data_IF_339070619917
#
_entry.id   IF_339070619917
#
_cell.length_a   1.000
_cell.length_b   1.000
_cell.length_c   1.000
_cell.angle_alpha   90.00
_cell.angle_beta   90.00
_cell.angle_gamma   90.00
#
_symmetry.space_group_name_H-M   'P 1'
#
loop_
_entity.id
_entity.type
_entity.pdbx_description
1 polymer ?
#
# COMPACT_ATOMS: atom_id res chain seq x y z
N UNK A 1 16.13 27.04 -10.78
CA UNK A 1 15.44 25.88 -10.72
C UNK A 1 14.58 25.85 -9.82
N UNK A 2 13.17 26.56 -9.23
CA UNK A 2 12.26 26.05 -8.53
C UNK A 2 12.09 24.43 -8.13
N UNK A 3 12.68 24.45 -6.66
CA UNK A 3 12.44 22.77 -5.72
C UNK A 3 11.12 22.42 -5.93
N UNK A 4 10.61 21.33 -7.00
CA UNK A 4 9.56 21.07 -6.82
C UNK A 4 9.24 20.10 -5.97
N UNK A 5 8.38 20.71 -4.68
CA UNK A 5 7.88 19.89 -3.69
C UNK A 5 7.51 18.45 -4.20
N UNK A 6 7.89 17.79 -3.62
CA UNK A 6 7.20 15.91 -3.92
C UNK A 6 6.71 16.04 -2.41
N UNK A 7 5.34 15.65 -2.98
CA UNK A 7 4.08 15.04 -2.10
C UNK A 7 3.65 13.33 -2.54
N UNK A 8 3.29 12.82 -1.85
CA UNK A 8 2.89 11.56 -1.13
C UNK A 8 1.66 11.34 -1.92
N UNK A 9 1.19 10.15 -2.28
CA UNK A 9 -0.23 9.82 -2.72
C UNK A 9 -0.52 9.45 -1.64
N UNK A 10 -0.42 9.01 -0.58
CA UNK A 10 -0.90 8.14 0.42
C UNK A 10 -0.31 6.50 -0.17
N UNK A 11 0.24 5.82 -0.83
CA UNK A 11 0.24 4.94 -1.81
C UNK A 11 1.77 4.53 -1.86
N UNK A 12 2.45 3.98 -0.78
CA UNK A 12 4.09 4.10 -1.29
C UNK A 12 4.47 3.51 -2.79
N UNK A 13 3.62 2.69 -3.23
CA UNK A 13 4.19 2.10 -4.40
C UNK A 13 3.51 2.98 -5.57
N UNK A 14 2.59 3.59 -5.33
CA UNK A 14 2.10 4.17 -6.00
C UNK A 14 3.45 5.53 -6.47
N UNK A 15 3.44 6.01 -5.42
CA UNK A 15 4.68 6.98 -5.40
C UNK A 15 5.88 6.93 -5.97
N UNK A 16 6.49 5.25 -6.31
CA UNK A 16 7.46 4.73 -6.63
C UNK A 16 6.76 4.75 -8.13
N UNK A 17 5.73 4.67 -8.86
CA UNK A 17 5.15 4.05 -10.11
C UNK A 17 5.67 5.62 -10.46
N UNK A 18 5.14 6.60 -10.00
CA UNK A 18 5.28 8.01 -10.22
C UNK A 18 6.07 8.70 -10.05
N UNK A 19 7.11 8.24 -9.21
CA UNK A 19 8.34 9.63 -8.73
C UNK A 19 7.56 9.99 -7.47
N UNK A 20 6.13 10.16 -7.50
CA UNK A 20 5.40 11.45 -5.83
C UNK A 20 4.71 12.06 -7.17
N UNK A 21 3.96 13.05 -6.47
CA UNK A 21 3.68 14.10 -7.07
C UNK A 21 4.38 15.34 -6.88
N UNK A 22 3.68 16.97 -7.54
CA UNK A 22 4.24 17.94 -7.03
C UNK A 22 3.02 18.72 -7.24
N UNK A 23 3.40 20.07 -6.36
CA UNK A 23 2.50 20.76 -6.68
C UNK A 23 2.23 21.50 -7.69
N UNK A 24 0.83 21.85 -8.39
CA UNK A 24 0.96 21.95 -9.67
C UNK A 24 0.55 20.87 -10.15
N UNK A 25 0.35 19.22 -9.99
CA UNK A 25 0.38 18.45 -11.05
C UNK A 25 -1.24 18.31 -11.16
N UNK A 26 -2.26 18.67 -12.11
CA UNK A 26 -3.33 17.97 -12.65
C UNK A 26 -3.46 16.53 -12.45
N UNK A 27 -3.88 15.90 -11.53
CA UNK A 27 -3.83 13.88 -11.75
C UNK A 27 -5.09 13.87 -12.11
N UNK A 28 -5.59 13.36 -13.61
CA UNK A 28 -6.70 12.38 -14.15
C UNK A 28 -6.59 11.09 -13.77
N UNK A 29 -7.91 10.10 -13.25
CA UNK A 29 -7.51 9.08 -12.74
C UNK A 29 -8.78 8.54 -14.01
N UNK A 30 -8.61 7.72 -14.92
CA UNK A 30 -9.69 6.86 -15.65
C UNK A 30 -10.22 5.58 -14.89
N UNK A 31 -11.26 5.52 -14.23
CA UNK A 31 -12.07 5.10 -13.65
C UNK A 31 -12.98 3.72 -14.66
N UNK A 32 -12.49 2.21 -14.66
CA UNK A 32 -13.60 1.40 -15.56
C UNK A 32 -14.69 0.88 -14.98
N UNK A 33 -15.09 1.00 -13.55
CA UNK A 33 -15.99 0.85 -12.96
C UNK A 33 -16.68 1.93 -11.64
N UNK A 34 -16.04 3.31 -11.65
CA UNK A 34 -16.87 4.24 -10.94
C UNK A 34 -16.30 4.18 -9.53
N UNK A 35 -15.17 3.21 -9.16
CA UNK A 35 -15.92 3.02 -7.76
C UNK A 35 -14.19 2.62 -7.69
N UNK A 36 -12.64 2.79 -8.53
CA UNK A 36 -11.58 2.10 -8.54
C UNK A 36 -10.84 3.22 -7.87
N UNK A 37 -11.02 4.24 -8.43
CA UNK A 37 -10.79 5.50 -8.27
C UNK A 37 -10.45 6.15 -6.90
N UNK A 38 -11.66 5.81 -6.01
CA UNK A 38 -11.63 6.78 -4.79
C UNK A 38 -10.99 6.23 -3.58
N UNK A 39 -10.68 4.16 -3.71
CA UNK A 39 -9.82 4.18 -2.55
C UNK A 39 -8.11 4.69 -2.34
N UNK A 40 -7.79 5.18 -4.02
CA UNK A 40 -6.60 5.79 -3.86
C UNK A 40 -6.84 7.83 -4.02
N UNK A 41 -8.05 8.42 -4.40
CA UNK A 41 -8.70 9.18 -3.65
C UNK A 41 -8.47 9.57 -1.73
N UNK A 42 -9.33 8.99 -1.47
CA UNK A 42 -9.22 8.29 0.32
C UNK A 42 -7.46 8.46 0.76
N UNK A 43 -6.52 7.66 0.20
CA UNK A 43 -5.32 7.55 0.74
C UNK A 43 -4.33 9.14 0.20
N UNK A 44 -4.62 9.66 -0.64
CA UNK A 44 -4.22 11.11 -1.08
C UNK A 44 -4.81 12.19 0.49
N UNK A 45 -6.46 11.70 0.78
CA UNK A 45 -6.83 12.77 1.53
C UNK A 45 -6.02 12.30 2.81
N UNK A 46 -6.00 11.04 3.62
CA UNK A 46 -5.21 11.33 4.65
C UNK A 46 -4.04 11.49 4.36
N UNK A 47 -2.82 11.25 3.49
CA UNK A 47 -1.93 11.63 3.49
C UNK A 47 -1.82 13.51 3.76
N UNK A 48 -2.85 13.89 3.21
CA UNK A 48 -3.07 15.55 3.17
C UNK A 48 -3.40 16.32 4.52
N UNK A 49 -4.49 15.06 5.16
CA UNK A 49 -4.53 15.31 6.37
C UNK A 49 -3.69 15.19 7.36
N UNK A 50 -2.39 14.12 7.33
CA UNK A 50 -1.37 14.28 8.07
C UNK A 50 -0.12 15.04 7.93
N UNK A 51 -0.41 15.69 6.61
CA UNK A 51 0.39 16.99 6.71
C UNK A 51 -0.06 18.16 7.03
N UNK A 52 -0.90 18.41 7.63
CA UNK A 52 -2.41 19.37 8.34
C UNK A 52 -2.99 20.36 6.65
N UNK A 53 -2.45 19.49 5.45
CA UNK A 53 -3.31 20.35 4.24
C UNK A 53 -4.33 20.67 4.07
N UNK A 54 -5.03 22.07 3.98
CA UNK A 54 -6.13 21.94 3.11
C UNK A 54 -6.91 21.26 1.85
N UNK A 55 -7.88 20.60 1.86
CA UNK A 55 -8.55 19.90 1.31
C UNK A 55 -9.85 20.36 0.74
N UNK A 56 -10.03 20.28 -0.65
CA UNK A 56 -11.35 20.53 -1.25
C UNK A 56 -12.40 19.70 -1.77
N UNK A 57 -13.04 18.97 -1.18
CA UNK A 57 -14.16 18.14 -2.30
C UNK A 57 -14.68 18.42 -2.83
N UNK A 58 -14.87 18.42 -3.97
CA UNK A 58 -16.42 18.56 -4.84
C UNK A 58 -17.00 17.70 -5.81
N UNK A 59 -18.25 17.21 -5.11
CA UNK A 59 -18.98 16.39 -5.01
C UNK A 59 -20.25 16.57 -6.01
N UNK A 60 -20.58 16.21 -7.30
CA UNK A 60 -21.41 16.21 -7.98
C UNK A 60 -22.47 14.61 -8.42
N UNK A 61 -21.92 13.53 -7.46
CA UNK A 61 -22.66 12.53 -7.88
C UNK A 61 -23.28 11.50 -6.39
N UNK A 62 -22.70 12.20 -5.31
CA UNK A 62 -23.22 12.07 -4.24
C UNK A 62 -23.55 13.19 -3.58
N UNK A 63 -24.83 12.91 -2.76
CA UNK A 63 -25.37 13.76 -1.57
C UNK A 63 -24.61 13.78 -0.36
N UNK A 64 -24.45 14.52 0.58
CA UNK A 64 -23.74 15.26 1.64
C UNK A 64 -23.67 13.84 2.33
N UNK A 65 -24.79 13.47 2.74
CA UNK A 65 -24.76 12.15 3.41
C UNK A 65 -24.31 10.92 3.13
N UNK A 66 -24.15 10.81 1.92
CA UNK A 66 -23.60 9.83 1.29
C UNK A 66 -22.31 10.05 1.50
N UNK A 67 -21.47 10.61 1.38
CA UNK A 67 -20.40 11.36 0.87
C UNK A 67 -19.55 11.03 2.22
N UNK A 68 -20.13 11.54 3.38
CA UNK A 68 -19.57 11.76 4.80
C UNK A 68 -19.35 10.22 5.27
N UNK A 69 -20.82 9.32 4.55
CA UNK A 69 -20.67 7.71 5.39
C UNK A 69 -19.23 7.30 4.48
N UNK A 70 -18.92 7.54 3.56
CA UNK A 70 -17.42 7.18 2.81
C UNK A 70 -16.53 7.69 3.11
N UNK A 71 -16.06 9.15 3.43
CA UNK A 71 -15.59 10.03 3.98
C UNK A 71 -15.12 9.39 5.62
N UNK A 72 -15.77 8.50 6.28
CA UNK A 72 -15.50 8.30 7.55
C UNK A 72 -14.83 9.10 8.81
N UNK A 73 -13.66 8.76 9.13
CA UNK A 73 -12.98 9.90 10.17
C UNK A 73 -12.55 11.22 9.50
N UNK A 74 -12.26 11.00 7.76
CA UNK A 74 -11.96 12.48 7.73
C UNK A 74 -12.96 13.58 7.39
N UNK A 75 -14.26 13.00 7.79
CA UNK A 75 -15.17 14.17 8.07
C UNK A 75 -15.17 14.95 8.97
N UNK A 76 -14.49 14.44 10.08
CA UNK A 76 -13.99 14.95 11.37
C UNK A 76 -12.59 16.02 11.47
N UNK A 77 -12.25 15.94 9.95
CA UNK A 77 -10.71 16.86 9.76
C UNK A 77 -11.49 18.50 9.14
N UNK A 78 -10.94 19.10 10.37
CA UNK A 78 -11.30 20.86 10.14
C UNK A 78 -11.02 21.49 9.17
N UNK A 79 -10.01 20.95 7.95
CA UNK A 79 -9.23 21.76 7.28
C UNK A 79 -9.87 21.29 6.14
N UNK A 80 -10.92 20.01 5.84
CA UNK A 80 -11.88 19.34 4.97
C UNK A 80 -12.90 20.55 4.49
N UNK A 81 -13.25 20.45 3.22
CA UNK A 81 -14.21 21.63 2.83
C UNK A 81 -15.05 20.98 1.60
N UNK A 82 -16.12 20.00 1.98
CA UNK A 82 -17.15 19.82 1.03
C UNK A 82 -17.94 20.57 0.20
N UNK A 83 -17.51 20.82 -1.16
CA UNK A 83 -18.20 21.74 -2.02
C UNK A 83 -19.63 20.54 -2.59
N UNK A 84 -20.57 20.96 -2.04
CA UNK A 84 -21.82 19.59 -2.50
C UNK A 84 -22.67 20.40 -3.84
N UNK A 85 -22.17 20.17 -5.00
CA UNK A 85 -23.04 20.52 -6.29
C UNK A 85 -24.01 19.27 -6.48
N UNK A 86 -24.05 18.60 -5.67
CA UNK A 86 -25.17 17.47 -5.93
C UNK A 86 -26.75 17.58 -5.55
N UNK A 87 -26.97 18.15 -4.64
CA UNK A 87 -28.21 18.95 -3.64
C UNK A 87 -28.86 19.18 -4.89
N UNK A 88 -28.69 20.60 -5.65
CA UNK A 88 -29.02 21.53 -6.21
C UNK A 88 -28.89 21.10 -7.69
N UNK A 89 -27.77 19.97 -7.80
CA UNK A 89 -27.38 19.49 -9.27
C UNK A 89 -28.39 18.35 -9.74
N UNK A 90 -27.84 17.58 -9.57
CA UNK A 90 -28.74 15.53 -9.45
C UNK A 90 -29.75 15.43 -8.39
N UNK A 91 -29.59 16.16 -7.58
CA UNK A 91 -30.25 15.94 -6.41
C UNK A 91 -32.13 16.84 -6.64
N UNK A 92 -31.54 17.92 -7.81
CA UNK A 92 -32.82 18.59 -8.01
C UNK A 92 -33.39 19.71 -6.77
N UNK A 93 -32.40 19.87 -6.30
CA UNK A 93 -33.69 20.52 -4.42
C UNK A 93 -33.94 20.38 -4.02
N UNK A 94 -34.30 18.54 -4.23
CA UNK A 94 -35.57 17.78 -3.58
C UNK A 94 -35.58 18.27 -2.02
N UNK A 95 -36.72 18.03 -1.11
CA UNK A 95 -36.43 18.30 0.07
C UNK A 95 -35.68 16.91 0.84
N UNK A 96 -36.10 15.75 0.20
CA UNK A 96 -35.15 14.43 0.54
C UNK A 96 -33.87 15.07 0.83
N UNK A 97 -33.18 15.91 -0.10
CA UNK A 97 -31.69 16.09 0.48
C UNK A 97 -31.77 17.58 1.39
N UNK A 98 -32.46 18.57 0.87
CA UNK A 98 -32.60 19.54 1.39
C UNK A 98 -32.71 19.45 3.05
N UNK A 99 -33.32 18.22 3.66
CA UNK A 99 -33.12 17.95 5.42
C UNK A 99 -32.18 18.18 5.95
N UNK A 100 -31.12 17.50 4.72
CA UNK A 100 -29.42 17.27 5.63
C UNK A 100 -29.43 18.15 6.03
N UNK A 101 -29.38 19.70 5.37
CA UNK A 101 -29.50 21.25 6.02
C UNK A 101 -29.83 21.69 7.21
N UNK A 102 -30.93 21.30 7.36
CA UNK A 102 -32.25 21.41 8.12
C UNK A 102 -32.36 20.64 9.54
N UNK A 103 -32.44 19.63 9.09
CA UNK A 103 -32.80 18.72 10.62
C UNK A 103 -31.21 17.49 10.43
N UNK A 104 -30.88 17.05 9.54
CA UNK A 104 -29.75 15.62 9.83
C UNK A 104 -28.54 15.77 9.43
N UNK A 105 -27.94 16.72 9.86
CA UNK A 105 -26.61 17.49 10.00
C UNK A 105 -25.74 16.97 10.88
N UNK A 106 -25.45 15.93 10.36
CA UNK A 106 -24.19 15.16 12.10
C UNK A 106 -23.33 16.05 12.19
N UNK A 107 -22.49 16.06 13.87
CA UNK A 107 -21.81 16.43 14.43
C UNK A 107 -20.82 16.15 13.68
N UNK A 108 -20.05 17.11 13.08
CA UNK A 108 -19.10 16.25 11.83
C UNK A 108 -17.93 17.76 12.04
N UNK A 109 -16.96 18.00 12.06
CA UNK A 109 -15.95 18.98 11.63
C UNK A 109 -15.77 19.57 10.49
N UNK A 110 -15.60 18.85 9.56
CA UNK A 110 -15.22 19.51 8.28
C UNK A 110 -16.56 20.89 7.51
N UNK A 111 -16.27 21.12 6.63
CA UNK A 111 -16.71 22.34 6.46
C UNK A 111 -17.60 22.13 5.31
N UNK A 112 -19.13 21.70 5.02
CA UNK A 112 -20.37 21.38 3.94
C UNK A 112 -20.68 22.99 3.26
N UNK A 113 -20.54 23.20 2.19
CA UNK A 113 -21.00 24.46 1.30
C UNK A 113 -21.85 24.36 0.08
N UNK A 114 -23.43 24.13 0.30
CA UNK A 114 -24.28 23.67 -1.28
C UNK A 114 -24.25 24.84 -2.21
N UNK A 115 -23.46 24.63 -3.58
CA UNK A 115 -23.19 25.25 -4.38
C UNK A 115 -24.79 25.26 -4.81
N UNK A 116 -25.72 26.71 -4.59
CA UNK A 116 -26.66 27.30 -5.08
C UNK A 116 -27.17 26.55 -6.72
N UNK A 117 -26.29 26.84 -7.68
CA UNK A 117 -27.08 26.89 -9.27
C UNK A 117 -25.34 25.83 -10.18
N UNK A 118 -24.98 24.59 -9.72
CA UNK A 118 -24.33 23.92 -9.92
C UNK A 118 -24.15 23.71 -11.22
N UNK A 119 -25.56 23.43 -12.10
CA UNK A 119 -25.98 23.69 -13.68
C UNK A 119 -24.78 24.80 -13.90
N UNK A 120 -24.65 26.19 -13.38
CA UNK A 120 -24.11 26.97 -14.24
C UNK A 120 -22.50 26.69 -13.85
N UNK A 121 -21.28 26.79 -14.77
CA UNK A 121 -20.26 26.67 -14.23
C UNK A 121 -19.33 27.30 -13.95
N UNK A 122 -19.68 28.47 -13.98
CA UNK A 122 -19.01 29.88 -13.66
C UNK A 122 -19.41 29.79 -12.19
N UNK A 123 -20.83 29.66 -11.64
CA UNK A 123 -20.86 29.72 -9.82
C UNK A 123 -20.19 28.14 -9.49
N UNK A 124 -19.99 27.57 -10.16
CA UNK A 124 -19.21 26.50 -9.44
C UNK A 124 -17.27 26.44 -9.16
N UNK A 125 -17.02 27.49 -10.36
CA UNK A 125 -16.12 28.11 -10.31
C UNK A 125 -15.63 29.14 -9.18
N UNK A 126 -16.78 30.15 -9.09
CA UNK A 126 -16.45 31.18 -8.19
C UNK A 126 -16.54 30.44 -6.82
N UNK A 127 -17.34 29.13 -6.47
CA UNK A 127 -17.44 28.77 -5.61
C UNK A 127 -16.14 28.12 -4.64
N UNK A 128 -15.64 27.31 -5.31
CA UNK A 128 -14.02 26.87 -5.63
C UNK A 128 -12.94 27.73 -5.07
N UNK A 129 -12.62 28.60 -6.24
CA UNK A 129 -12.20 29.85 -5.95
C UNK A 129 -11.97 30.82 -4.69
N UNK A 130 -13.34 30.63 -4.55
CA UNK A 130 -13.84 31.81 -3.42
C UNK A 130 -13.35 31.20 -2.08
N UNK A 131 -13.59 30.01 -1.82
CA UNK A 131 -13.32 29.27 -0.87
C UNK A 131 -11.48 29.56 -0.59
N UNK A 132 -10.84 28.72 -1.82
CA UNK A 132 -9.42 28.58 -2.21
C UNK A 132 -8.55 29.69 -1.74
N UNK A 133 -9.70 30.96 -1.70
CA UNK A 133 -8.90 32.31 -1.39
C UNK A 133 -8.65 32.68 0.10
N UNK A 134 -9.55 31.91 0.59
CA UNK A 134 -9.21 31.93 2.42
C UNK A 134 -8.45 30.81 2.69
N UNK A 135 -7.20 30.27 1.90
CA UNK A 135 -6.37 28.82 2.25
C UNK A 135 -5.12 29.38 2.57
N UNK A 136 -4.20 29.01 2.96
CA UNK A 136 -2.94 29.99 3.30
C UNK A 136 -2.21 28.00 2.87
N UNK A 137 -1.04 28.47 1.99
CA UNK A 137 -0.48 27.73 1.83
C UNK A 137 -0.51 26.87 0.35
N UNK A 138 -0.57 25.04 0.17
CA UNK A 138 -0.71 24.17 -0.68
C UNK A 138 -2.21 23.91 -0.51
N UNK A 139 -3.25 23.71 -1.44
CA UNK A 139 -4.40 22.93 -1.54
C UNK A 139 -4.93 21.91 -2.38
N UNK A 140 -5.61 20.91 -1.95
CA UNK A 140 -5.57 19.62 -2.25
C UNK A 140 -7.35 19.28 -2.75
N UNK A 141 -7.09 19.38 -3.74
CA UNK A 141 -8.64 19.14 -4.87
C UNK A 141 -8.65 18.30 -5.28
N UNK A 142 -10.06 17.49 -5.13
CA UNK A 142 -10.85 16.12 -5.24
C UNK A 142 -11.92 16.30 -6.08
N UNK A 143 -11.82 15.92 -7.58
CA UNK A 143 -12.92 16.40 -8.26
C UNK A 143 -13.33 14.88 -8.71
N UNK A 144 -14.91 14.74 -8.04
CA UNK A 144 -15.24 13.28 -7.32
C UNK A 144 -16.08 12.81 -9.06
N UNK A 145 -16.61 13.34 -9.89
CA UNK A 145 -16.80 13.36 -11.53
C UNK A 145 -16.80 14.42 -12.17
N UNK A 146 -15.84 14.27 -13.64
CA UNK A 146 -15.87 15.04 -14.59
C UNK A 146 -17.02 14.32 -15.61
N UNK A 147 -17.44 13.21 -15.06
CA UNK A 147 -18.62 12.53 -15.32
C UNK A 147 -20.10 13.29 -15.03
N UNK A 148 -19.96 12.79 -14.07
CA UNK A 148 -20.93 13.53 -13.04
C UNK A 148 -20.99 15.30 -13.52
N UNK A 149 -20.23 15.89 -13.71
CA UNK A 149 -20.24 17.74 -14.47
C UNK A 149 -21.29 17.53 -15.84
N UNK A 150 -20.63 16.33 -16.55
CA UNK A 150 -20.85 16.48 -18.27
C UNK A 150 -22.79 16.45 -17.92
N UNK A 151 -22.86 15.80 -16.98
CA UNK A 151 -24.44 15.18 -17.00
C UNK A 151 -24.89 16.28 -16.88
N UNK A 152 -24.47 17.13 -16.05
CA UNK A 152 -24.96 18.44 -15.47
C UNK A 152 -25.20 19.41 -16.55
N UNK A 153 -23.87 19.81 -17.42
CA UNK A 153 -23.65 20.96 -18.27
C UNK A 153 -24.15 20.93 -19.62
N UNK A 154 -24.43 19.46 -19.82
CA UNK A 154 -24.66 19.03 -21.08
C UNK A 154 -24.25 18.79 -22.46
N UNK A 155 -22.88 18.05 -21.98
CA UNK A 155 -21.86 18.30 -22.95
C UNK A 155 -20.85 17.91 -23.06
N UNK A 156 -19.64 16.99 -23.36
CA UNK A 156 -18.34 17.25 -23.03
C UNK A 156 -17.19 18.77 -23.45
N UNK A 157 -18.23 19.44 -24.77
CA UNK A 157 -17.78 20.53 -24.57
C UNK A 157 -17.61 22.02 -23.82
N UNK A 158 -18.65 21.57 -22.77
CA UNK A 158 -18.80 22.37 -21.88
C UNK A 158 -17.91 21.74 -20.34
N UNK A 159 -17.36 20.62 -20.67
CA UNK A 159 -16.00 19.78 -19.70
C UNK A 159 -14.90 20.31 -20.46
N UNK A 160 -14.57 20.82 -21.36
CA UNK A 160 -13.36 20.68 -22.08
C UNK A 160 -13.26 22.14 -22.03
N UNK A 161 -13.92 23.31 -21.81
CA UNK A 161 -13.87 24.58 -21.54
C UNK A 161 -13.77 24.65 -20.13
N UNK A 162 -14.52 23.97 -19.29
CA UNK A 162 -14.04 24.05 -17.94
C UNK A 162 -12.76 24.06 -17.74
N UNK A 163 -12.31 22.07 -17.73
CA UNK A 163 -11.15 21.92 -18.16
C UNK A 163 -9.31 22.57 -18.28
N UNK A 164 -9.75 23.55 -19.66
CA UNK A 164 -8.67 23.78 -20.11
C UNK A 164 -8.54 25.44 -19.69
N UNK A 165 -9.65 25.87 -18.76
CA UNK A 165 -9.70 27.33 -18.35
C UNK A 165 -8.91 27.06 -16.53
N UNK A 166 -9.58 25.67 -16.13
CA UNK A 166 -9.32 25.63 -14.52
C UNK A 166 -7.81 24.62 -13.99
N UNK A 167 -7.63 24.21 -15.10
CA UNK A 167 -5.99 23.40 -15.05
C UNK A 167 -4.66 24.71 -15.15
N UNK A 168 -4.97 25.12 -15.70
CA UNK A 168 -3.73 26.38 -15.77
C UNK A 168 -4.06 27.00 -14.27
N UNK A 169 -5.34 27.52 -14.14
CA UNK A 169 -5.37 28.51 -12.91
C UNK A 169 -5.34 27.61 -11.91
N UNK A 170 -5.49 26.21 -11.45
CA UNK A 170 -4.78 26.00 -10.11
C UNK A 170 -3.80 25.42 -10.38
N UNK A 171 -2.60 25.53 -11.31
CA UNK A 171 -1.02 25.48 -11.03
C UNK A 171 -0.67 26.22 -10.81
N UNK A 172 -1.01 27.86 -10.78
CA UNK A 172 -0.65 28.60 -10.40
C UNK A 172 -0.76 28.89 -8.96
N UNK A 173 -1.96 28.39 -8.94
CA UNK A 173 -2.59 28.49 -7.26
C UNK A 173 -2.11 27.17 -6.95
N UNK A 174 -0.36 26.91 -6.34
CA UNK A 174 0.14 25.90 -5.73
C UNK A 174 -0.92 24.71 -5.58
N UNK A 175 -1.39 24.53 -6.45
CA UNK A 175 -2.65 23.13 -6.27
C UNK A 175 -2.14 21.73 -6.40
N UNK A 176 -2.71 20.88 -5.81
CA UNK A 176 -2.90 18.93 -6.11
C UNK A 176 -4.30 19.04 -6.97
N UNK A 177 -4.47 18.58 -7.79
CA UNK A 177 -5.50 18.66 -8.43
C UNK A 177 -5.70 17.16 -8.83
N UNK A 178 -6.72 16.34 -7.93
CA UNK A 178 -7.78 14.82 -8.63
C UNK A 178 -8.55 14.78 -8.97
N UNK A 179 -8.83 14.12 -10.54
CA UNK A 179 -9.95 14.43 -11.67
C UNK A 179 -10.42 13.02 -11.95
N UNK A 180 -11.48 13.00 -11.23
CA UNK A 180 -11.85 11.14 -11.91
C UNK A 180 -13.01 11.38 -13.29
N UNK A 181 -12.73 10.79 -14.02
CA UNK A 181 -13.83 10.05 -15.19
C UNK A 181 -13.89 8.87 -15.18
N UNK A 182 -15.21 7.97 -15.46
CA UNK A 182 -15.31 7.43 -16.07
C UNK A 182 -14.56 7.32 -17.79
N UNK A 183 -13.93 5.81 -17.48
CA UNK A 183 -13.15 5.95 -19.05
C UNK A 183 -13.80 5.45 -20.53
N UNK A 184 -14.84 4.60 -20.38
CA UNK A 184 -15.97 4.60 -21.11
C UNK A 184 -16.98 5.08 -21.41
N UNK A 185 -17.32 6.18 -20.61
CA UNK A 185 -18.18 7.77 -20.01
C UNK A 185 -18.32 8.15 -22.02
N UNK A 186 -17.12 8.10 -22.64
CA UNK A 186 -16.07 9.84 -22.86
C UNK A 186 -15.59 9.75 -24.51
N UNK A 187 -15.61 10.70 -25.54
CA UNK A 187 -15.33 10.11 -26.21
C UNK A 187 -13.53 10.34 -26.28
N UNK A 188 -12.73 9.53 -27.28
CA UNK A 188 -11.58 9.67 -27.36
C UNK A 188 -10.94 11.19 -27.59
N UNK A 189 -11.82 11.77 -28.11
CA UNK A 189 -11.44 13.50 -28.65
C UNK A 189 -11.74 14.24 -26.94
N UNK A 190 -12.29 13.85 -25.96
CA UNK A 190 -12.20 14.50 -25.11
C UNK A 190 -11.03 14.16 -23.94
N UNK A 191 -11.18 13.07 -23.60
CA UNK A 191 -9.41 12.50 -23.17
C UNK A 191 -8.36 12.98 -23.45
N UNK A 192 -8.38 12.99 -25.13
CA UNK A 192 -6.68 13.35 -25.73
C UNK A 192 -6.43 14.66 -25.37
N UNK A 193 -7.51 15.33 -25.25
CA UNK A 193 -7.49 16.71 -25.19
C UNK A 193 -6.83 16.96 -22.88
N UNK A 194 -7.55 16.16 -22.53
CA UNK A 194 -7.46 16.21 -20.71
C UNK A 194 -6.49 15.95 -20.69
N UNK A 195 -5.21 14.56 -21.65
CA UNK A 195 -4.20 14.46 -21.11
C UNK A 195 -2.87 15.26 -21.78
N UNK A 196 -3.56 16.31 -22.62
CA UNK A 196 -2.39 17.20 -23.35
C UNK A 196 -2.09 17.77 -22.07
N UNK A 197 -3.24 18.67 -21.15
CA UNK A 197 -3.25 19.63 -19.88
C UNK A 197 -2.91 19.25 -18.79
N UNK A 198 -3.26 17.73 -18.39
CA UNK A 198 -2.66 17.05 -17.43
C UNK A 198 -1.49 17.21 -16.75
N UNK A 199 -0.80 16.98 -16.22
CA UNK A 199 1.02 16.52 -15.64
C UNK A 199 0.86 15.01 -15.64
N UNK A 200 -0.36 14.42 -14.89
CA UNK A 200 -0.31 12.63 -14.75
C UNK A 200 -1.79 12.52 -14.92
N UNK A 201 -1.27 11.17 -15.93
CA UNK A 201 -2.66 10.43 -16.42
C UNK A 201 -2.82 9.22 -16.08
N UNK A 202 -3.69 8.87 -15.37
CA UNK A 202 -3.50 6.92 -14.69
C UNK A 202 -4.64 6.58 -15.12
N UNK A 203 -5.10 4.94 -16.04
CA UNK A 203 -5.95 4.47 -16.04
C UNK A 203 -6.12 2.76 -15.46
N UNK A 204 -7.05 2.80 -14.22
CA UNK A 204 -8.01 1.69 -13.69
C UNK A 204 -8.76 0.76 -14.81
N UNK A 205 -7.99 -0.59 -14.65
CA UNK A 205 -9.06 -1.36 -15.68
C UNK A 205 -9.30 -2.73 -15.32
N UNK A 206 -10.31 -2.99 -14.84
CA UNK A 206 -11.01 -4.70 -14.29
C UNK A 206 -10.51 -5.78 -16.18
N UNK A 207 -9.65 -6.43 -15.83
CA UNK A 207 -9.70 -7.51 -16.90
C UNK A 207 -10.03 -8.93 -16.23
N UNK A 208 -10.82 -9.78 -16.36
CA UNK A 208 -10.98 -11.19 -16.22
C UNK A 208 -10.95 -10.75 -14.24
N UNK A 209 -11.64 -10.03 -13.79
CA UNK A 209 -11.64 -9.76 -12.25
C UNK A 209 -10.20 -9.31 -11.66
N UNK A 210 -9.51 -9.03 -12.37
CA UNK A 210 -8.32 -8.37 -11.56
C UNK A 210 -8.14 -7.28 -12.16
N UNK A 211 -7.99 -6.47 -11.32
CA UNK A 211 -7.54 -4.95 -11.42
C UNK A 211 -6.56 -4.58 -11.61
N UNK A 212 -5.91 -3.59 -12.30
CA UNK A 212 -4.79 -2.73 -12.84
C UNK A 212 -4.60 -1.60 -12.84
N UNK A 213 -3.18 -0.69 -12.56
CA UNK A 213 -2.94 0.30 -12.46
C UNK A 213 -2.07 0.83 -13.85
N UNK A 214 -2.34 1.72 -14.72
CA UNK A 214 -1.34 1.80 -15.95
C UNK A 214 -1.25 3.65 -15.47
N UNK A 215 -0.32 3.84 -15.56
CA UNK A 215 0.45 5.40 -15.95
C UNK A 215 0.56 5.59 -17.39
N UNK A 216 -0.40 6.21 -18.14
CA UNK A 216 -0.35 6.56 -19.61
C UNK A 216 0.66 7.94 -19.26
N UNK A 217 0.55 8.87 -19.16
CA UNK A 217 1.28 10.36 -18.83
C UNK A 217 1.76 10.60 -17.22
N UNK A 218 2.98 10.96 -17.21
CA UNK A 218 3.72 11.40 -15.79
C UNK A 218 4.96 12.70 -16.31
N UNK A 219 4.54 13.94 -16.53
CA UNK A 219 4.89 14.78 -16.83
C UNK A 219 6.81 15.12 -15.98
N UNK A 220 7.83 15.14 -16.48
CA UNK A 220 9.05 15.46 -15.91
C UNK A 220 9.28 14.01 -14.88
N UNK A 221 9.28 12.89 -15.06
CA UNK A 221 9.31 11.66 -14.36
C UNK A 221 10.25 10.93 -15.54
N UNK A 222 10.29 9.47 -14.63
CA UNK A 222 11.21 8.62 -15.51
C UNK A 222 9.93 7.70 -16.31
N UNK A 223 10.42 7.74 -17.60
CA UNK A 223 9.51 7.13 -18.45
C UNK A 223 8.94 5.17 -18.43
N UNK A 224 9.67 4.84 -18.00
CA UNK A 224 10.27 3.81 -18.15
C UNK A 224 8.81 3.02 -17.33
N UNK A 225 8.15 3.62 -16.55
CA UNK A 225 6.90 3.32 -15.68
C UNK A 225 5.84 3.34 -16.20
N UNK A 226 5.86 4.25 -17.51
CA UNK A 226 4.66 4.53 -18.58
C UNK A 226 3.91 3.43 -19.26
N UNK A 227 2.48 3.12 -20.24
CA UNK A 227 2.11 2.15 -20.35
C UNK A 227 2.22 0.65 -19.67
N UNK A 228 3.00 0.68 -18.68
CA UNK A 228 3.24 -1.11 -17.58
C UNK A 228 1.49 -1.45 -16.98
N UNK A 229 1.13 -2.43 -17.30
CA UNK A 229 0.09 -2.79 -16.19
C UNK A 229 0.72 -2.61 -14.85
N UNK A 230 0.14 -2.50 -13.92
CA UNK A 230 0.81 -2.73 -12.30
C UNK A 230 -0.87 -3.50 -12.00
N UNK A 231 -0.65 -4.83 -11.74
CA UNK A 231 -1.80 -5.52 -10.86
C UNK A 231 -2.05 -4.84 -9.34
N UNK A 232 -2.85 -4.62 -8.54
CA UNK A 232 -3.59 -3.90 -7.28
C UNK A 232 -4.76 -5.44 -7.15
N UNK A 233 -5.01 -5.27 -5.93
CA UNK A 233 -6.20 -5.45 -4.94
C UNK A 233 -6.62 -4.26 -4.07
N UNK A 234 -7.80 -4.00 -3.51
CA UNK A 234 -8.15 -3.56 -2.51
C UNK A 234 -9.09 -4.28 -1.36
N UNK A 235 -8.56 -3.95 -0.29
CA UNK A 235 -9.07 -4.98 0.75
C UNK A 235 -9.74 -3.85 1.76
N UNK A 236 -10.80 -3.39 2.26
CA UNK A 236 -11.22 -2.53 3.39
C UNK A 236 -10.89 -1.14 2.75
N UNK A 237 -10.61 -0.78 1.69
CA UNK A 237 -9.91 0.58 1.34
C UNK A 237 -8.41 0.22 1.42
N UNK A 238 -7.72 -0.61 1.76
CA UNK A 238 -6.20 -0.89 1.69
C UNK A 238 -6.02 -1.09 0.46
N UNK A 239 -5.06 -0.79 -0.41
CA UNK A 239 -4.82 -0.33 -1.82
C UNK A 239 -3.36 -1.40 -2.02
N UNK A 240 -2.80 -2.37 -2.55
CA UNK A 240 -1.83 -3.49 -2.00
C UNK A 240 -1.65 -3.90 -4.27
N UNK A 241 -0.46 -3.66 -4.03
CA UNK A 241 0.04 -3.44 -5.26
C UNK A 241 0.64 -5.33 -5.84
N UNK A 242 0.59 -5.81 -6.71
CA UNK A 242 1.10 -6.84 -7.46
C UNK A 242 2.75 -7.04 -7.12
N UNK A 243 3.54 -5.87 -6.65
CA UNK A 243 4.86 -5.98 -6.54
C UNK A 243 4.88 -5.54 -5.53
N UNK A 244 4.22 -5.03 -4.85
CA UNK A 244 4.11 -5.21 -2.97
C UNK A 244 3.77 -6.77 -2.46
N UNK A 245 2.72 -7.32 -2.88
CA UNK A 245 3.20 -8.79 -3.04
C UNK A 245 4.58 -8.70 -3.38
N UNK A 246 5.46 -9.00 -2.55
CA UNK A 246 6.88 -9.48 -2.51
C UNK A 246 6.68 -10.98 -3.32
N UNK A 247 6.63 -11.63 -4.21
CA UNK A 247 7.37 -12.73 -4.75
C UNK A 247 7.40 -13.28 -2.51
N UNK A 248 6.19 -13.51 -2.13
CA UNK A 248 5.57 -14.86 -1.49
C UNK A 248 6.45 -15.06 -2.61
N UNK A 249 7.60 -16.42 -2.93
CA UNK A 249 7.51 -17.31 -3.52
C UNK A 249 6.08 -18.08 -4.35
N UNK A 250 5.52 -17.38 -5.38
CA UNK A 250 4.19 -17.61 -5.18
C UNK A 250 4.24 -19.28 -5.54
N UNK A 251 3.56 -20.09 -4.19
CA UNK A 251 4.04 -21.11 -4.05
C UNK A 251 3.19 -21.52 -5.65
N UNK A 252 3.41 -22.02 -6.47
CA UNK A 252 2.97 -22.30 -7.81
C UNK A 252 2.77 -23.61 -7.71
N UNK A 253 1.56 -23.87 -6.86
CA UNK A 253 1.06 -25.09 -6.58
C UNK A 253 0.87 -25.86 -8.07
N UNK A 254 0.27 -24.98 -8.74
CA UNK A 254 -0.31 -25.84 -10.25
C UNK A 254 1.06 -25.97 -10.96
N UNK A 255 1.80 -25.52 -11.06
CA UNK A 255 3.05 -25.93 -11.39
C UNK A 255 3.99 -26.82 -10.62
N UNK A 256 4.02 -26.94 -9.56
CA UNK A 256 4.65 -28.16 -8.67
C UNK A 256 4.06 -28.69 -8.65
N UNK A 257 2.53 -29.43 -8.91
CA UNK A 257 1.64 -30.26 -8.78
C UNK A 257 1.91 -30.85 -10.31
N UNK A 258 1.80 -29.83 -11.29
CA UNK A 258 2.36 -30.24 -12.60
C UNK A 258 4.09 -31.13 -12.70
N UNK A 259 4.76 -30.25 -12.32
CA UNK A 259 6.14 -31.32 -12.17
C UNK A 259 6.39 -32.46 -11.23
N UNK A 260 5.37 -32.46 -9.89
CA UNK A 260 5.59 -34.14 -9.40
C UNK A 260 4.20 -35.30 -10.55
N UNK A 261 3.07 -34.77 -11.10
CA UNK A 261 2.46 -35.85 -11.85
C UNK A 261 3.30 -36.01 -13.08
N UNK A 262 4.42 -35.21 -14.07
CA UNK A 262 4.79 -35.25 -14.33
C UNK A 262 5.80 -36.33 -14.23
N UNK A 263 6.64 -36.06 -13.10
CA UNK A 263 7.76 -36.93 -12.53
C UNK A 263 7.19 -38.59 -12.53
N UNK A 264 6.01 -38.40 -12.01
CA UNK A 264 5.14 -39.68 -11.48
C UNK A 264 4.91 -40.49 -12.89
N UNK A 265 4.71 -39.99 -13.80
CA UNK A 265 4.48 -40.47 -15.19
C UNK A 265 2.97 -40.28 -15.54
N UNK A 266 2.02 -39.48 -14.84
CA UNK A 266 1.06 -39.46 -14.49
C UNK A 266 0.76 -38.44 -15.96
N UNK A 267 -0.67 -39.15 -16.49
CA UNK A 267 -1.56 -37.81 -17.54
C UNK A 267 -2.46 -36.89 -16.25
N UNK A 268 -3.04 -35.96 -16.78
CA UNK A 268 -3.63 -35.18 -15.94
C UNK A 268 -4.99 -36.08 -15.80
N UNK A 269 -5.79 -37.01 -16.90
CA UNK A 269 -7.06 -37.57 -16.91
C UNK A 269 -6.76 -38.79 -15.66
N UNK A 270 -5.44 -39.43 -15.61
CA UNK A 270 -4.83 -40.79 -14.43
C UNK A 270 -4.71 -40.08 -13.51
N UNK A 271 -4.26 -38.37 -12.86
CA UNK A 271 -4.43 -37.93 -11.77
C UNK A 271 -5.93 -37.39 -11.15
N UNK A 272 -6.99 -37.00 -12.13
CA UNK A 272 -8.15 -36.87 -11.73
C UNK A 272 -9.38 -37.93 -11.56
N UNK A 273 -8.99 -39.64 -12.07
CA UNK A 273 -9.06 -40.22 -11.91
C UNK A 273 -8.90 -40.68 -10.63
N UNK A 274 -7.74 -40.62 -10.15
CA UNK A 274 -7.43 -40.88 -8.69
C UNK A 274 -7.92 -40.30 -7.65
N UNK A 275 -8.30 -39.06 -7.53
CA UNK A 275 -8.38 -38.61 -6.72
C UNK A 275 -10.09 -37.94 -6.48
N UNK A 276 -10.71 -38.23 -7.91
CA UNK A 276 -12.15 -38.47 -8.06
C UNK A 276 -12.50 -37.31 -8.41
N UNK A 277 -11.74 -36.22 -9.07
CA UNK A 277 -11.93 -34.85 -9.78
C UNK A 277 -12.22 -35.21 -11.37
N UNK A 278 -12.59 -34.11 -11.86
CA UNK A 278 -13.00 -33.90 -13.38
C UNK A 278 -11.31 -33.76 -13.93
N UNK A 279 -11.17 -34.05 -15.36
CA UNK A 279 -9.63 -33.69 -15.46
C UNK A 279 -9.46 -32.82 -15.88
N UNK A 280 -10.61 -31.71 -16.15
CA UNK A 280 -10.81 -30.04 -15.83
C UNK A 280 -10.21 -29.32 -14.87
N UNK A 281 -10.91 -29.99 -13.52
CA UNK A 281 -9.99 -29.28 -12.65
C UNK A 281 -8.97 -29.77 -12.09
N UNK A 282 -8.23 -31.06 -12.90
CA UNK A 282 -6.65 -31.03 -12.33
C UNK A 282 -5.83 -29.71 -13.47
N UNK A 283 -6.94 -29.78 -14.69
CA UNK A 283 -5.90 -28.91 -15.83
C UNK A 283 -6.17 -27.10 -15.10
N UNK A 284 -7.17 -27.03 -14.26
CA UNK A 284 -7.30 -25.62 -13.63
C UNK A 284 -6.46 -25.30 -12.61
N UNK A 285 -6.52 -26.64 -11.63
CA UNK A 285 -5.53 -26.12 -10.90
C UNK A 285 -3.96 -26.21 -11.31
N UNK A 286 -3.72 -26.80 -12.20
CA UNK A 286 -2.41 -27.00 -13.15
C UNK A 286 -1.90 -25.73 -13.82
N UNK A 287 -2.90 -24.67 -13.92
CA UNK A 287 -2.70 -23.50 -14.61
C UNK A 287 -3.54 -22.43 -13.56
N UNK A 288 -3.37 -22.60 -12.24
CA UNK A 288 -3.59 -21.52 -11.05
C UNK A 288 -4.76 -20.79 -11.52
N UNK A 289 -5.86 -21.55 -12.15
CA UNK A 289 -7.37 -21.05 -12.46
C UNK A 289 -8.16 -21.01 -10.92
N UNK A 290 -7.97 -22.42 -10.10
CA UNK A 290 -8.50 -22.64 -9.06
C UNK A 290 -7.65 -23.42 -8.19
N UNK A 291 -7.85 -23.03 -7.06
CA UNK A 291 -6.93 -24.00 -5.78
C UNK A 291 -7.96 -24.85 -5.50
N UNK A 292 -6.84 -26.36 -4.56
CA UNK A 292 -7.64 -27.51 -4.69
C UNK A 292 -8.10 -26.98 -3.12
N UNK A 293 -9.46 -27.94 -2.70
CA UNK A 293 -9.71 -27.13 -1.11
C UNK A 293 -8.84 -28.42 -0.51
N UNK A 294 -8.72 -28.71 0.64
CA UNK A 294 -7.67 -28.76 1.94
C UNK A 294 -7.56 -30.56 1.68
N UNK A 295 -9.11 -31.34 1.49
CA UNK A 295 -9.21 -32.72 0.93
C UNK A 295 -8.55 -33.19 0.35
N UNK A 296 -8.73 -32.17 -1.06
CA UNK A 296 -8.49 -32.52 -2.29
C UNK A 296 -6.68 -32.48 -2.64
N UNK A 297 -6.13 -31.61 -1.90
CA UNK A 297 -4.75 -31.38 -1.45
C UNK A 297 -3.85 -32.54 -1.05
N UNK A 298 -4.86 -32.94 0.51
CA UNK A 298 -3.89 -33.94 0.78
C UNK A 298 -3.89 -35.49 0.05
N UNK A 299 -4.73 -35.34 -0.33
CA UNK A 299 -5.40 -36.83 -1.36
C UNK A 299 -4.48 -36.70 -2.70
N UNK A 300 -4.23 -35.21 -2.99
CA UNK A 300 -3.13 -35.85 -4.05
C UNK A 300 -1.92 -36.07 -3.41
N UNK A 301 -1.77 -35.29 -2.54
CA UNK A 301 -0.04 -35.38 -1.61
C UNK A 301 -0.17 -37.02 -1.55
N UNK A 302 -0.75 -37.77 -0.61
CA UNK A 302 -1.10 -39.29 -0.69
C UNK A 302 -0.54 -40.10 -2.11
N UNK A 303 -1.48 -39.50 -2.83
CA UNK A 303 -1.49 -40.23 -4.73
C UNK A 303 -0.08 -40.13 -5.07
N UNK A 304 0.14 -39.19 -4.92
CA UNK A 304 1.86 -38.51 -5.19
C UNK A 304 2.99 -38.95 -4.35
N UNK A 305 2.74 -39.64 -3.27
CA UNK A 305 3.43 -40.23 -1.96
C UNK A 305 4.63 -38.90 -2.09
N UNK A 306 3.82 -37.86 -1.34
CA UNK A 306 5.05 -36.85 -0.84
C UNK A 306 4.20 -36.29 -0.02
N UNK A 307 5.31 -35.73 0.97
CA UNK A 307 4.53 -34.57 2.11
C UNK A 307 3.82 -33.05 1.38
N UNK A 308 3.12 -33.01 1.81
CA UNK A 308 2.19 -31.97 1.89
C UNK A 308 2.60 -30.68 1.93
N UNK A 309 4.04 -30.63 2.40
CA UNK A 309 4.55 -29.65 1.89
C UNK A 309 5.89 -29.28 0.64
N UNK A 310 5.48 -30.38 0.48
CA UNK A 310 6.43 -30.39 -1.06
C UNK A 310 6.20 -29.73 -2.38
N UNK A 311 4.44 -29.42 -2.19
CA UNK A 311 3.57 -28.89 -3.35
C UNK A 311 4.13 -26.99 -2.89
N UNK A 312 4.57 -26.56 -1.59
CA UNK A 312 4.83 -25.82 -1.20
C UNK A 312 6.36 -25.17 -1.22
N UNK A 313 7.53 -26.23 -1.53
CA UNK A 313 8.24 -26.08 -1.87
C UNK A 313 9.00 -25.83 -3.25
N UNK A 314 8.68 -24.84 -3.76
CA UNK A 314 9.64 -24.74 -5.25
C UNK A 314 8.93 -22.86 -5.65
N UNK A 315 9.88 -21.90 -6.16
CA UNK A 315 9.49 -20.36 -6.45
C UNK A 315 10.45 -19.58 -5.80
N UNK A 316 11.28 -19.84 -5.96
CA UNK A 316 12.30 -18.51 -5.22
C UNK A 316 13.95 -18.57 -6.12
N UNK A 317 13.72 -18.61 -7.44
CA UNK A 317 14.97 -18.39 -8.16
C UNK A 317 14.58 -16.78 -8.25
N UNK A 318 14.50 -15.77 -6.94
CA UNK A 318 14.60 -15.05 -6.70
C UNK A 318 16.50 -14.18 -6.77
N UNK A 319 17.21 -13.79 -7.58
CA UNK A 319 18.53 -13.58 -7.47
C UNK A 319 18.96 -13.20 -6.14
N UNK A 320 19.74 -14.44 -5.71
CA UNK A 320 20.56 -14.07 -4.18
C UNK A 320 20.56 -12.55 -4.29
N UNK A 321 19.72 -11.74 -2.92
CA UNK A 321 20.17 -10.36 -2.94
C UNK A 321 21.53 -10.98 -1.43
N UNK A 322 22.72 -10.68 -1.96
CA UNK A 322 23.81 -10.62 -1.35
C UNK A 322 24.51 -9.85 -0.20
N UNK A 323 23.55 -8.70 -0.16
CA UNK A 323 24.04 -7.50 0.40
C UNK A 323 22.47 -6.96 0.98
N UNK A 324 22.13 -7.17 2.51
CA UNK A 324 21.26 -6.38 3.05
C UNK A 324 21.82 -4.76 3.74
N UNK A 325 20.55 -4.07 3.44
CA UNK A 325 20.94 -2.74 3.86
C UNK A 325 20.49 -2.33 5.18
N UNK A 326 20.78 -1.24 6.06
CA UNK A 326 20.39 -1.31 7.51
C UNK A 326 18.58 -1.16 7.42
N UNK A 327 18.31 -1.03 6.35
CA UNK A 327 16.61 -0.58 6.27
C UNK A 327 16.69 -2.10 5.79
N UNK A 328 17.04 -2.70 5.31
CA UNK A 328 15.91 -4.45 5.50
C UNK A 328 16.03 -4.91 6.97
N UNK A 329 16.92 -4.54 7.76
CA UNK A 329 16.67 -4.69 8.60
C UNK A 329 15.36 -4.43 9.64
N UNK A 330 15.08 -5.28 10.91
CA UNK A 330 13.50 -5.70 11.55
C UNK A 330 14.07 -5.60 12.98
N UNK A 331 13.55 -4.33 13.70
CA UNK A 331 13.21 -4.17 15.07
C UNK A 331 12.96 -5.65 15.84
N UNK A 332 13.60 -6.61 16.96
CA UNK A 332 13.02 -7.84 17.84
C UNK A 332 12.74 -6.73 19.02
N UNK A 333 11.52 -7.29 19.33
CA UNK A 333 11.23 -6.89 20.64
C UNK A 333 11.51 -8.48 21.81
N UNK A 334 12.38 -8.38 23.00
CA UNK A 334 12.44 -8.55 23.59
C UNK A 334 11.34 -9.11 24.74
N UNK A 335 10.27 -9.01 24.27
CA UNK A 335 9.22 -9.29 25.55
C UNK A 335 9.56 -7.61 26.84
N UNK A 336 8.58 -7.40 27.61
CA UNK A 336 8.14 -6.77 28.47
C UNK A 336 9.30 -6.37 29.19
N UNK A 337 9.76 -7.41 30.08
CA UNK A 337 10.81 -7.47 31.54
C UNK A 337 12.18 -6.56 30.49
N UNK A 338 12.61 -7.15 28.93
CA UNK A 338 13.98 -6.35 28.55
C UNK A 338 13.40 -4.84 27.71
N UNK A 339 12.18 -4.29 27.88
CA UNK A 339 12.37 -2.79 27.55
C UNK A 339 12.99 -1.69 28.23
N UNK A 340 13.64 -1.29 27.91
CA UNK A 340 15.20 -0.09 27.97
C UNK A 340 16.08 -0.37 28.37
N UNK A 341 16.51 -1.80 28.08
CA UNK A 341 17.31 -3.21 28.79
C UNK A 341 18.42 -3.39 27.64
N UNK A 342 17.79 -3.79 27.03
CA UNK A 342 17.96 -4.46 25.06
C UNK A 342 17.04 -3.71 24.32
N UNK A 343 18.05 -3.73 23.12
CA UNK A 343 17.60 -3.68 21.76
C UNK A 343 18.16 -4.63 20.97
N UNK A 344 17.72 -4.95 20.04
CA UNK A 344 18.23 -5.87 18.61
C UNK A 344 17.50 -5.61 17.37
N UNK A 345 18.00 -6.07 16.48
CA UNK A 345 17.53 -5.74 14.59
C UNK A 345 17.97 -6.92 14.20
N UNK A 346 16.90 -7.56 13.39
CA UNK A 346 17.51 -8.80 12.61
C UNK A 346 18.27 -7.89 11.51
N UNK A 347 19.01 -8.71 10.81
CA UNK A 347 19.70 -7.70 10.21
C UNK A 347 19.04 -8.72 8.54
N UNK A 348 18.53 -9.50 8.22
CA UNK A 348 17.63 -10.41 7.22
C UNK A 348 16.29 -9.49 7.54
N UNK A 349 15.35 -9.82 6.21
CA UNK A 349 14.33 -9.80 6.32
C UNK A 349 13.73 -11.29 7.10
N UNK A 350 12.59 -10.82 7.60
CA UNK A 350 12.17 -11.87 8.24
C UNK A 350 10.99 -12.78 7.38
N UNK A 351 11.17 -12.37 6.35
CA UNK A 351 10.89 -13.46 5.54
C UNK A 351 11.96 -13.97 5.09
N UNK A 352 13.30 -13.84 4.82
CA UNK A 352 14.47 -14.35 4.58
C UNK A 352 14.67 -15.70 4.78
N UNK A 353 14.73 -17.12 4.62
CA UNK A 353 14.50 -17.89 4.56
C UNK A 353 16.24 -18.22 4.67
N UNK A 354 16.94 -18.31 5.91
CA UNK A 354 18.72 -18.69 5.88
C UNK A 354 19.38 -19.91 6.49
N UNK A 355 19.90 -20.37 6.57
CA UNK A 355 20.66 -21.16 7.58
C UNK A 355 20.97 -20.51 8.92
N UNK A 356 21.06 -19.40 8.74
CA UNK A 356 21.79 -18.68 10.08
C UNK A 356 20.78 -17.55 9.98
N UNK A 357 20.70 -16.80 11.12
CA UNK A 357 19.93 -15.61 11.36
C UNK A 357 20.28 -14.35 12.23
N UNK A 358 21.00 -13.88 11.25
CA UNK A 358 22.17 -12.38 11.97
C UNK A 358 21.50 -11.41 12.84
N UNK A 359 22.04 -10.93 13.93
CA UNK A 359 20.80 -9.92 14.43
C UNK A 359 22.16 -9.04 15.20
N UNK A 360 21.77 -7.43 15.06
CA UNK A 360 22.57 -6.89 16.04
C UNK A 360 21.91 -6.74 17.30
N UNK A 361 22.66 -6.85 18.39
CA UNK A 361 21.94 -6.57 19.82
C UNK A 361 22.54 -5.73 20.76
N UNK A 362 22.18 -4.40 21.17
CA UNK A 362 22.72 -3.58 22.34
C UNK A 362 22.54 -3.89 23.96
N UNK A 363 23.10 -3.50 24.19
CA UNK A 363 22.88 -3.54 25.99
C UNK A 363 23.29 -2.35 26.53
N UNK A 364 22.62 -1.36 26.54
CA UNK A 364 22.85 0.16 27.90
C UNK A 364 23.99 -0.08 28.46
N UNK A 365 24.69 1.22 28.95
CA UNK A 365 25.99 1.30 30.39
C UNK A 365 25.47 0.71 31.49
N UNK A 366 25.70 -0.43 32.19
CA UNK A 366 25.66 -0.71 33.36
C UNK A 366 24.29 -2.01 33.20
N UNK A 367 23.36 -1.90 32.22
CA UNK A 367 22.01 -2.73 32.18
C UNK A 367 22.54 -3.90 32.72
N UNK A 368 21.68 -5.17 33.30
CA UNK A 368 21.16 -6.13 33.54
C UNK A 368 20.28 -6.67 33.12
N UNK A 369 20.68 -7.72 32.07
CA UNK A 369 19.52 -8.58 31.17
C UNK A 369 19.41 -9.94 32.25
N UNK A 370 18.38 -10.08 32.98
CA UNK A 370 18.27 -11.59 33.31
C UNK A 370 17.71 -12.60 32.00
N UNK A 371 17.97 -13.86 31.84
CA UNK A 371 18.02 -14.53 30.92
C UNK A 371 18.78 -14.75 29.58
N UNK A 372 18.43 -15.39 28.35
CA UNK A 372 19.31 -15.59 27.54
C UNK A 372 18.36 -14.93 26.24
N UNK A 373 19.00 -14.18 24.87
CA UNK A 373 18.12 -13.77 24.04
C UNK A 373 17.22 -14.22 22.98
N UNK A 374 17.74 -16.01 23.01
CA UNK A 374 16.63 -16.39 22.23
C UNK A 374 16.63 -18.11 22.62
N UNK A 375 15.31 -18.81 22.91
CA UNK A 375 15.06 -20.31 23.05
C UNK A 375 15.25 -21.04 21.88
N UNK A 376 16.36 -21.45 21.74
CA UNK A 376 16.80 -22.04 20.34
C UNK A 376 17.52 -23.41 20.34
N UNK A 377 17.38 -24.32 19.35
CA UNK A 377 17.69 -25.54 19.44
C UNK A 377 19.34 -25.60 18.01
N UNK A 378 20.24 -25.75 18.76
CA UNK A 378 21.15 -25.28 17.77
C UNK A 378 22.68 -24.63 17.80
N UNK A 379 23.82 -24.48 17.24
CA UNK A 379 25.13 -23.54 17.57
C UNK A 379 24.58 -22.20 17.31
N UNK A 380 25.00 -21.23 18.57
CA UNK A 380 24.98 -19.60 18.41
C UNK A 380 26.36 -18.77 18.46
N UNK A 381 26.53 -17.90 17.60
CA UNK A 381 28.22 -16.89 17.70
C UNK A 381 27.52 -15.51 17.63
N UNK A 382 28.33 -15.09 19.11
CA UNK A 382 28.27 -14.44 19.42
C UNK A 382 30.05 -13.37 18.71
N UNK A 383 29.61 -11.77 18.69
CA UNK A 383 31.14 -11.10 18.76
C UNK A 383 30.67 -9.81 18.98
N UNK A 384 31.44 -9.61 20.16
CA UNK A 384 31.14 -8.46 20.32
C UNK A 384 31.83 -6.98 19.77
N UNK A 385 31.83 -6.43 19.41
CA UNK A 385 32.01 -5.02 18.37
C UNK A 385 32.51 -3.91 19.11
N UNK A 386 31.74 -3.40 19.73
CA UNK A 386 32.25 -2.28 21.14
C UNK A 386 31.42 -2.59 22.46
N UNK A 387 32.02 -2.05 23.59
CA UNK A 387 31.75 -2.05 25.16
C UNK A 387 32.43 -3.28 25.10
N UNK A 388 32.05 -3.91 26.65
CA UNK A 388 32.49 -4.82 27.97
C UNK A 388 31.31 -5.42 28.23
N UNK A 389 31.16 -7.15 27.79
CA UNK A 389 29.93 -8.18 28.61
C UNK A 389 30.76 -8.87 29.32
N UNK A 390 29.49 -8.87 30.57
CA UNK A 390 29.61 -10.39 31.49
C UNK A 390 28.99 -11.32 30.90
N UNK A 391 28.73 -12.54 30.73
CA UNK A 391 28.04 -13.25 31.27
C UNK A 391 27.91 -14.38 31.64
N UNK A 392 27.16 -14.78 32.24
CA UNK A 392 26.95 -15.95 33.63
C UNK A 392 26.22 -16.95 32.72
N UNK A 393 27.08 -18.34 32.91
CA UNK A 393 26.69 -19.67 32.88
C UNK A 393 26.53 -19.94 34.27
N UNK A 394 25.67 -21.54 34.10
CA UNK A 394 25.30 -21.69 35.69
C UNK A 394 26.25 -22.08 36.52
N UNK A 395 27.61 -22.36 36.49
CA UNK A 395 28.25 -22.14 37.42
C UNK A 395 29.69 -21.67 36.86
N UNK A 396 29.88 -20.78 36.13
CA UNK A 396 30.65 -19.70 35.50
C UNK A 396 30.34 -18.60 35.15
N UNK A 397 31.01 -17.31 35.21
CA UNK A 397 30.94 -15.80 34.73
C UNK A 397 31.85 -15.84 33.90
N UNK A 398 31.89 -15.42 32.58
CA UNK A 398 33.01 -15.11 31.54
C UNK A 398 32.62 -13.46 31.12
N UNK A 399 33.81 -12.61 30.99
CA UNK A 399 33.68 -11.77 30.53
C UNK A 399 34.54 -11.53 29.24
N UNK A 400 33.32 -11.09 27.99
CA UNK A 400 34.01 -10.37 26.47
C UNK A 400 34.09 -9.14 26.56
N UNK A 401 35.18 -8.68 25.92
CA UNK A 401 35.61 -7.35 25.53
C UNK A 401 35.45 -7.39 23.91
N UNK A 402 35.48 -6.40 23.70
CA UNK A 402 35.44 -5.56 21.83
C UNK A 402 36.15 -6.39 21.23
N UNK A 403 36.29 -7.13 20.50
CA UNK A 403 36.88 -8.07 19.20
C UNK A 403 36.90 -9.76 19.76
N UNK A 404 36.24 -10.18 20.96
CA UNK A 404 35.82 -11.08 21.18
C UNK A 404 35.14 -11.90 20.96
N UNK A 405 34.59 -13.82 20.64
CA UNK A 405 34.29 -14.34 20.35
C UNK A 405 33.66 -14.70 21.10
N UNK A 406 32.27 -15.29 20.97
CA UNK A 406 30.42 -16.26 22.14
C UNK A 406 30.64 -17.22 21.28
N UNK A 407 31.01 -18.49 21.68
CA UNK A 407 30.40 -19.34 20.94
C UNK A 407 29.20 -20.43 21.83
N UNK A 408 27.92 -20.41 21.75
CA UNK A 408 27.60 -21.76 22.43
C UNK A 408 26.79 -22.48 21.51
N UNK A 409 27.38 -23.80 22.15
CA UNK A 409 26.38 -25.14 21.20
C UNK A 409 25.25 -25.67 22.19
N UNK A 410 24.72 -25.86 23.37
CA UNK A 410 23.88 -25.89 24.01
C UNK A 410 23.78 -25.38 25.26
N UNK A 411 24.64 -24.34 25.78
CA UNK A 411 24.59 -23.72 26.91
C UNK A 411 23.75 -22.51 26.80
N UNK A 412 22.63 -21.93 27.44
CA UNK A 412 22.20 -20.91 27.88
C UNK A 412 22.26 -19.88 28.65
N UNK A 413 22.94 -19.00 28.37
CA UNK A 413 23.26 -18.07 29.75
C UNK A 413 22.00 -17.93 30.73
N UNK A 414 22.20 -17.57 31.78
CA UNK A 414 21.34 -17.18 32.82
C UNK A 414 21.27 -15.50 32.78
N UNK A 415 22.03 -14.73 32.15
CA UNK A 415 22.15 -13.65 32.84
C UNK A 415 23.49 -12.58 31.60
N UNK A 416 23.32 -11.82 30.94
CA UNK A 416 23.64 -10.40 30.48
C UNK A 416 24.19 -9.29 31.22
N UNK A 417 25.30 -8.68 31.51
CA UNK A 417 25.33 -7.34 32.03
C UNK A 417 26.76 -7.05 31.38
N UNK A 418 26.33 -5.45 30.82
CA UNK A 418 27.15 -4.53 30.54
C UNK A 418 27.98 -3.87 31.66
N UNK A 419 28.77 -4.17 31.63
CA UNK A 419 29.79 -3.95 32.95
C UNK A 419 30.92 -2.81 32.64
N UNK A 420 30.73 -2.14 31.11
CA UNK A 420 30.85 -1.27 30.81
C UNK A 420 30.73 0.44 30.88
N UNK A 421 31.23 1.82 30.72
CA UNK A 421 30.36 2.77 30.42
C UNK A 421 30.18 2.91 29.11
N UNK A 422 30.23 2.29 27.67
CA UNK A 422 29.76 2.35 26.95
C UNK A 422 28.39 1.27 26.01
N UNK A 423 27.63 1.45 25.15
CA UNK A 423 26.69 0.60 24.77
C UNK A 423 27.54 -0.46 24.00
N UNK A 424 27.12 -2.10 25.34
CA UNK A 424 28.13 -2.94 24.20
C UNK A 424 26.69 -3.51 22.98
N UNK A 425 27.87 -3.15 22.08
CA UNK A 425 27.17 -4.06 20.67
C UNK A 425 27.46 -5.12 20.36
N UNK A 426 26.67 -5.94 19.83
CA UNK A 426 26.91 -7.48 20.01
C UNK A 426 26.46 -7.84 17.77
N UNK A 427 27.07 -8.56 17.15
CA UNK A 427 26.82 -9.40 16.60
C UNK A 427 26.35 -10.95 16.69
N UNK A 428 24.95 -11.05 16.40
CA UNK A 428 24.96 -12.73 17.60
C UNK A 428 24.17 -12.95 16.09
N UNK A 429 24.47 -14.34 15.92
CA UNK A 429 24.15 -15.52 14.85
C UNK A 429 23.68 -16.41 15.44
N UNK A 430 22.57 -17.15 15.00
CA UNK A 430 21.64 -18.30 15.19
C UNK A 430 22.22 -18.88 14.10
N UNK A 431 22.31 -20.42 14.31
CA UNK A 431 22.62 -21.10 13.29
C UNK A 431 21.00 -22.14 13.70
N UNK A 432 20.51 -22.36 11.68
CA UNK A 432 19.16 -23.13 12.43
C UNK A 432 19.28 -24.35 11.53
#
# INVERSE_FOLDING_TARGET
MVEMTRIGTGVNQLDRILGGLFVGDNVVWYDDAGSLAYAFCLHFMKESESQDKYIIYVSFDRSPKNLLDKLDTLADYEKLTILDCFTHGKGEGSEVFLRFYKENMPEVKCRIIPVKAPKKVEEVMNAFYGIHAEMIGDVRFMFESITGMQELWGGEDSILTFYSHSCPRLYELNTIAYWIMEKEAHSPRLRASINQIAQVAIDLSVKRGKTSLTVLKAEKRDSSTLNRPYGYWTRDLNILFDSEKRPTASIDMGMRLKELRIKRGLSQTELAKLIGVTPSTISQIESNLIYPSVPALLKMAEMLNIDVSAFFQGGGEGRPKNVFTSSDASDIRFGELAENIISGKLLTPLDFYAKAEPYIIEIGPGKNFPGHFFIHKGDEIGYLISGELQMNLDKTSCTARAGDLIYLANDIPASWKNTGPEVARLLWVKII
#
